data_IF_518794278926
#
_entry.id   IF_518794278926
#
_cell.length_a   1.000
_cell.length_b   1.000
_cell.length_c   1.000
_cell.angle_alpha   90.00
_cell.angle_beta   90.00
_cell.angle_gamma   90.00
#
_symmetry.space_group_name_H-M   'P 1'
#
loop_
_entity.id
_entity.type
_entity.pdbx_description
1 polymer ?
#
# COMPACT_ATOMS: atom_id res chain seq x y z
N UNK A 1 -52.78 62.16 -55.64
CA UNK A 1 -52.25 61.06 -55.94
C UNK A 1 -52.34 60.23 -54.06
N UNK A 2 -52.20 58.98 -54.21
CA UNK A 2 -51.65 58.23 -53.55
C UNK A 2 -52.69 58.20 -51.58
N UNK A 3 -53.26 57.29 -51.01
CA UNK A 3 -53.37 56.89 -49.90
C UNK A 3 -54.39 56.29 -49.30
N UNK A 4 -53.78 54.59 -49.84
CA UNK A 4 -54.88 53.55 -49.49
C UNK A 4 -54.54 53.19 -48.05
N UNK A 5 -55.02 52.62 -46.85
CA UNK A 5 -55.23 51.17 -46.74
C UNK A 5 -56.06 50.85 -46.05
N UNK A 6 -57.40 49.96 -45.78
CA UNK A 6 -58.60 49.84 -45.12
C UNK A 6 -58.40 48.26 -45.23
N UNK A 7 -57.56 47.61 -44.32
CA UNK A 7 -58.22 45.38 -44.33
C UNK A 7 -57.03 45.40 -42.91
N UNK A 8 -57.69 45.27 -41.68
CA UNK A 8 -57.11 44.77 -40.44
C UNK A 8 -57.48 44.02 -39.82
N UNK A 9 -59.27 43.38 -39.81
CA UNK A 9 -59.87 42.99 -38.73
C UNK A 9 -60.53 41.79 -38.79
N UNK A 10 -60.30 40.68 -40.47
CA UNK A 10 -61.40 40.00 -40.55
C UNK A 10 -60.68 38.69 -41.20
N UNK A 11 -59.19 38.48 -40.47
CA UNK A 11 -58.41 37.68 -40.88
C UNK A 11 -58.21 36.59 -39.20
N UNK A 12 -59.20 36.85 -38.16
CA UNK A 12 -57.98 36.04 -37.05
C UNK A 12 -59.54 35.15 -36.89
N UNK A 13 -60.82 34.86 -36.88
CA UNK A 13 -61.43 34.31 -36.56
C UNK A 13 -61.47 32.42 -37.17
N UNK A 14 -60.98 32.50 -38.44
CA UNK A 14 -60.74 30.91 -39.33
C UNK A 14 -60.02 30.42 -38.94
N UNK A 15 -59.06 30.81 -38.13
CA UNK A 15 -57.79 30.16 -37.46
C UNK A 15 -57.78 29.44 -35.97
N UNK A 16 -59.21 30.22 -35.14
CA UNK A 16 -59.40 29.29 -34.10
C UNK A 16 -60.36 28.06 -33.62
N UNK A 17 -60.65 27.64 -34.96
CA UNK A 17 -61.58 26.21 -34.92
C UNK A 17 -60.87 24.88 -35.67
N UNK A 18 -59.75 25.44 -36.31
CA UNK A 18 -59.04 23.99 -36.21
C UNK A 18 -58.17 23.46 -35.82
N UNK A 19 -58.06 23.57 -34.13
CA UNK A 19 -57.37 22.99 -33.17
C UNK A 19 -57.67 22.28 -32.45
N UNK A 20 -58.65 21.47 -32.80
CA UNK A 20 -59.19 20.22 -32.30
C UNK A 20 -59.92 19.24 -32.52
N UNK A 21 -58.70 18.55 -32.66
CA UNK A 21 -59.14 16.49 -32.82
C UNK A 21 -57.57 16.47 -32.76
N UNK A 22 -56.39 16.17 -32.20
CA UNK A 22 -55.10 15.68 -32.06
C UNK A 22 -55.58 15.10 -30.45
N UNK A 23 -56.42 13.81 -30.77
CA UNK A 23 -56.42 13.36 -29.41
C UNK A 23 -55.30 12.08 -29.34
N UNK A 24 -54.52 12.79 -28.84
CA UNK A 24 -53.28 11.23 -27.98
C UNK A 24 -54.31 10.32 -27.19
N UNK A 25 -54.44 9.33 -27.65
CA UNK A 25 -54.83 8.29 -26.91
C UNK A 25 -53.60 7.91 -25.80
N UNK A 26 -53.63 7.80 -24.67
CA UNK A 26 -53.36 7.27 -23.43
C UNK A 26 -53.32 6.14 -23.57
N UNK A 27 -52.33 5.64 -24.09
CA UNK A 27 -52.23 4.11 -23.94
C UNK A 27 -51.95 3.95 -22.12
N UNK A 28 -52.86 3.25 -21.18
CA UNK A 28 -52.86 3.32 -20.34
C UNK A 28 -51.45 2.67 -19.56
N UNK A 29 -50.78 3.03 -18.74
CA UNK A 29 -49.48 2.78 -18.73
C UNK A 29 -49.92 1.54 -17.75
N UNK A 30 -49.32 0.55 -18.23
CA UNK A 30 -48.87 -0.55 -17.68
C UNK A 30 -48.15 -0.41 -17.03
N UNK A 31 -48.69 -0.68 -15.17
CA UNK A 31 -47.42 -0.91 -14.27
C UNK A 31 -46.33 -2.15 -14.99
N UNK A 32 -45.31 -1.86 -15.44
CA UNK A 32 -44.49 -2.32 -15.67
C UNK A 32 -43.82 -3.36 -14.42
N UNK A 33 -44.32 -3.90 -13.89
CA UNK A 33 -43.34 -4.19 -12.84
C UNK A 33 -41.57 -4.10 -13.03
N UNK A 34 -41.46 -3.50 -12.36
CA UNK A 34 -39.79 -3.05 -12.21
C UNK A 34 -38.76 -4.11 -12.60
N UNK A 35 -38.68 -4.71 -13.53
CA UNK A 35 -38.02 -6.05 -13.70
C UNK A 35 -36.62 -5.76 -13.66
N UNK A 36 -36.42 -5.64 -12.31
CA UNK A 36 -34.58 -5.44 -11.55
C UNK A 36 -33.70 -6.43 -12.59
N UNK A 37 -32.97 -5.67 -13.38
CA UNK A 37 -32.44 -6.42 -14.68
C UNK A 37 -31.58 -8.08 -14.21
N UNK A 38 -31.23 -8.90 -14.68
CA UNK A 38 -30.54 -10.08 -14.01
C UNK A 38 -28.99 -9.60 -13.85
N UNK A 39 -28.58 -9.98 -12.27
CA UNK A 39 -27.33 -9.75 -12.22
C UNK A 39 -25.46 -9.44 -13.15
N UNK A 40 -25.94 -10.69 -13.90
CA UNK A 40 -25.06 -10.61 -15.36
C UNK A 40 -25.49 -8.95 -16.20
N UNK A 41 -26.53 -9.40 -16.16
CA UNK A 41 -27.41 -7.83 -17.10
C UNK A 41 -26.38 -6.36 -16.97
N UNK A 42 -27.33 -6.15 -15.06
CA UNK A 42 -26.18 -5.12 -14.72
C UNK A 42 -24.99 -4.93 -14.47
N UNK A 43 -23.82 -6.23 -14.71
CA UNK A 43 -22.64 -5.66 -14.51
C UNK A 43 -21.94 -5.65 -16.27
N UNK A 44 -22.72 -6.68 -17.25
CA UNK A 44 -22.15 -6.22 -18.71
C UNK A 44 -22.61 -5.05 -19.16
N UNK A 45 -23.52 -4.15 -18.45
CA UNK A 45 -24.06 -3.16 -18.77
C UNK A 45 -23.12 -1.76 -18.15
N UNK A 46 -22.84 -1.99 -16.36
CA UNK A 46 -21.99 -1.37 -16.13
C UNK A 46 -20.47 -1.26 -16.56
N UNK A 47 -20.07 -2.32 -17.27
CA UNK A 47 -19.15 -2.56 -18.17
C UNK A 47 -19.00 -1.64 -19.06
N UNK A 48 -19.92 -1.50 -19.93
CA UNK A 48 -20.04 -0.90 -21.33
C UNK A 48 -20.38 0.10 -21.03
N UNK A 49 -20.51 0.96 -19.82
CA UNK A 49 -20.82 2.31 -19.30
C UNK A 49 -19.18 2.77 -19.07
N UNK A 50 -18.63 1.74 -18.67
CA UNK A 50 -16.94 2.21 -18.26
C UNK A 50 -15.98 2.35 -19.58
N UNK A 51 -16.09 1.26 -20.57
CA UNK A 51 -15.90 1.43 -21.39
C UNK A 51 -15.90 2.59 -22.47
N UNK A 52 -16.79 3.13 -22.39
CA UNK A 52 -17.61 4.42 -22.79
C UNK A 52 -16.97 5.97 -22.40
N UNK A 53 -16.12 5.56 -21.17
CA UNK A 53 -16.20 6.76 -20.04
C UNK A 53 -17.44 7.26 -19.19
N UNK A 54 -18.11 6.57 -19.46
CA UNK A 54 -19.60 7.27 -18.98
C UNK A 54 -19.68 6.32 -17.27
N UNK A 55 -18.49 6.76 -16.40
CA UNK A 55 -18.10 6.71 -15.41
C UNK A 55 -19.22 6.47 -14.16
N UNK A 56 -19.90 7.26 -14.02
CA UNK A 56 -20.95 7.68 -12.98
C UNK A 56 -22.05 6.80 -13.04
N UNK A 57 -22.28 6.34 -14.80
CA UNK A 57 -23.28 5.55 -15.35
C UNK A 57 -22.82 4.20 -14.96
N UNK A 58 -21.77 3.58 -15.26
CA UNK A 58 -20.86 2.46 -14.84
C UNK A 58 -21.05 2.15 -13.03
N UNK A 59 -20.72 2.94 -12.14
CA UNK A 59 -20.80 2.99 -10.87
C UNK A 59 -22.25 2.90 -10.44
N UNK A 60 -23.12 3.87 -11.32
CA UNK A 60 -24.70 3.50 -10.64
C UNK A 60 -25.38 1.76 -10.99
N UNK A 61 -24.50 1.76 -12.46
CA UNK A 61 -25.08 -0.36 -12.29
C UNK A 61 -24.19 -0.98 -11.52
N UNK A 62 -23.36 -0.77 -11.43
CA UNK A 62 -22.32 -1.53 -10.54
C UNK A 62 -22.55 -1.59 -9.05
N UNK A 63 -23.66 -0.55 -8.62
CA UNK A 63 -23.48 -0.44 -7.18
C UNK A 63 -25.18 -0.82 -6.79
N UNK A 64 -25.91 -0.75 -7.72
CA UNK A 64 -27.54 -1.43 -7.98
C UNK A 64 -27.30 -2.83 -8.31
N UNK A 65 -26.30 -3.41 -8.77
CA UNK A 65 -26.40 -4.73 -8.56
C UNK A 65 -25.76 -5.71 -7.40
N UNK A 66 -24.76 -4.83 -6.51
CA UNK A 66 -24.79 -4.44 -4.88
C UNK A 66 -25.51 -4.66 -4.33
N UNK A 67 -26.41 -3.96 -4.41
CA UNK A 67 -27.83 -3.23 -3.18
C UNK A 67 -28.71 -4.71 -4.12
N UNK A 68 -29.06 -5.07 -4.81
CA UNK A 68 -29.79 -5.56 -5.03
C UNK A 68 -29.72 -7.19 -5.32
N UNK A 69 -28.75 -7.59 -5.45
CA UNK A 69 -28.01 -9.09 -5.27
C UNK A 69 -26.97 -8.82 -4.45
N UNK A 70 -26.85 -9.01 -3.25
CA UNK A 70 -25.32 -8.84 -2.36
C UNK A 70 -24.83 -10.53 -2.60
N UNK A 71 -24.92 -11.38 -2.63
CA UNK A 71 -24.87 -12.88 -2.64
C UNK A 71 -24.65 -13.30 -4.35
N UNK A 72 -24.61 -12.16 -4.72
CA UNK A 72 -23.83 -12.85 -6.33
C UNK A 72 -22.73 -12.71 -6.21
N UNK A 73 -22.12 -14.18 -7.34
CA UNK A 73 -20.89 -14.06 -7.25
C UNK A 73 -20.09 -12.51 -8.24
N UNK A 74 -20.99 -11.84 -8.65
CA UNK A 74 -20.39 -11.04 -9.42
C UNK A 74 -20.17 -9.37 -8.06
N UNK A 75 -20.96 -9.50 -7.26
CA UNK A 75 -20.97 -8.81 -6.10
C UNK A 75 -19.24 -8.08 -6.01
N UNK A 76 -18.44 -8.71 -5.60
CA UNK A 76 -17.01 -8.58 -5.52
C UNK A 76 -16.54 -8.18 -6.49
N UNK A 77 -16.79 -8.52 -7.84
CA UNK A 77 -15.93 -7.84 -8.90
C UNK A 77 -16.44 -6.48 -9.13
N UNK A 78 -17.91 -6.23 -8.89
CA UNK A 78 -18.82 -4.74 -9.27
C UNK A 78 -18.25 -4.15 -7.72
N UNK A 79 -17.44 -4.51 -6.64
CA UNK A 79 -16.65 -3.79 -6.03
C UNK A 79 -15.61 -2.69 -6.79
N UNK A 80 -14.79 -3.74 -6.62
CA UNK A 80 -13.43 -3.51 -7.59
C UNK A 80 -13.71 -2.70 -9.03
N UNK A 81 -14.82 -3.12 -9.81
CA UNK A 81 -15.04 -1.74 -10.97
C UNK A 81 -15.49 -0.81 -10.45
N UNK A 82 -16.05 -0.25 -9.84
CA UNK A 82 -16.86 1.06 -9.19
C UNK A 82 -15.47 1.32 -8.81
N UNK A 83 -14.29 0.79 -8.04
CA UNK A 83 -13.04 1.40 -7.65
C UNK A 83 -12.06 1.85 -8.94
N UNK A 84 -12.15 0.89 -9.88
CA UNK A 84 -11.32 0.91 -11.45
C UNK A 84 -11.94 2.57 -11.81
N UNK A 85 -13.40 2.40 -11.92
CA UNK A 85 -14.20 3.35 -12.36
C UNK A 85 -13.85 4.58 -11.84
N UNK A 86 -13.78 5.11 -10.55
CA UNK A 86 -13.09 6.10 -10.12
C UNK A 86 -11.72 6.60 -10.57
N UNK A 87 -10.55 5.50 -10.65
CA UNK A 87 -9.52 5.66 -10.60
C UNK A 87 -9.08 6.22 -12.48
N UNK A 88 -9.87 5.66 -13.29
CA UNK A 88 -9.63 5.76 -14.50
C UNK A 88 -10.38 7.33 -14.92
N UNK A 89 -11.49 7.77 -14.08
CA UNK A 89 -11.64 8.76 -13.71
C UNK A 89 -10.69 9.95 -13.77
N UNK A 90 -9.94 9.98 -12.89
CA UNK A 90 -8.75 10.56 -12.08
C UNK A 90 -9.05 11.60 -12.01
N UNK A 91 -8.22 12.49 -11.61
CA UNK A 91 -8.26 13.90 -10.47
C UNK A 91 -7.87 13.21 -9.25
N UNK A 92 -7.96 14.53 -8.14
CA UNK A 92 -7.64 13.73 -6.67
C UNK A 92 -8.64 13.64 -6.02
N UNK A 93 -9.72 14.10 -6.28
CA UNK A 93 -11.18 13.60 -5.20
C UNK A 93 -11.28 12.17 -5.56
N UNK A 94 -11.63 11.85 -7.25
CA UNK A 94 -12.11 10.05 -7.47
C UNK A 94 -10.81 9.07 -7.07
N UNK A 95 -9.82 9.87 -7.04
CA UNK A 95 -8.70 9.25 -6.59
C UNK A 95 -8.84 8.70 -5.30
N UNK A 96 -9.27 9.46 -4.35
CA UNK A 96 -9.52 9.20 -2.83
C UNK A 96 -10.80 8.36 -2.45
N UNK A 97 -11.54 8.43 -3.79
CA UNK A 97 -12.71 7.87 -3.38
C UNK A 97 -12.37 6.75 -4.08
N UNK A 98 -11.49 6.23 -5.49
CA UNK A 98 -11.35 4.83 -5.40
C UNK A 98 -10.14 4.41 -4.42
N UNK A 99 -9.38 5.17 -3.36
CA UNK A 99 -8.37 3.97 -2.36
C UNK A 99 -9.31 3.69 -1.49
N UNK A 100 -10.82 4.48 -0.61
CA UNK A 100 -11.75 4.40 -0.62
C UNK A 100 -12.70 2.43 -0.57
N UNK A 101 -12.77 2.69 -1.65
CA UNK A 101 -13.03 1.43 -2.70
C UNK A 101 -12.50 0.33 -2.95
N UNK A 102 -11.15 0.14 -3.16
CA UNK A 102 -10.65 -0.78 -2.92
C UNK A 102 -9.91 -1.14 -1.03
N UNK A 103 -9.92 -0.31 0.30
CA UNK A 103 -9.76 -0.36 1.18
C UNK A 103 -11.00 -1.04 1.50
N UNK A 104 -12.14 -0.85 0.87
CA UNK A 104 -14.00 -1.65 1.25
C UNK A 104 -13.38 -2.94 0.85
N UNK A 105 -13.00 -3.01 -0.76
CA UNK A 105 -12.98 -4.74 -0.89
C UNK A 105 -12.21 -5.48 -0.04
N UNK A 106 -10.87 -5.47 0.26
CA UNK A 106 -10.02 -5.60 0.52
C UNK A 106 -10.49 -6.16 2.42
N UNK A 107 -11.90 -5.14 2.51
CA UNK A 107 -12.37 -5.78 3.92
C UNK A 107 -13.02 -6.53 3.65
N UNK A 108 -13.75 -6.34 2.80
CA UNK A 108 -15.37 -7.36 2.68
C UNK A 108 -15.19 -8.62 2.17
N UNK A 109 -14.12 -8.53 1.23
CA UNK A 109 -13.45 -9.49 0.64
C UNK A 109 -11.72 -10.13 0.56
N UNK A 110 -11.17 -10.66 1.83
CA UNK A 110 -10.13 -10.49 2.29
C UNK A 110 -9.03 -11.80 1.97
N UNK A 111 -10.39 -12.90 1.15
CA UNK A 111 -10.05 -14.33 1.15
C UNK A 111 -9.46 -14.17 -0.36
N UNK A 112 -10.44 -13.21 -1.15
CA UNK A 112 -10.55 -13.42 -2.34
C UNK A 112 -8.87 -13.18 -3.55
N UNK A 113 -9.36 -13.53 -4.63
CA UNK A 113 -7.76 -13.99 -5.27
C UNK A 113 -7.58 -12.59 -5.77
N UNK A 114 -8.36 -11.68 -5.81
CA UNK A 114 -8.19 -10.24 -6.13
C UNK A 114 -7.97 -9.08 -4.37
N UNK A 115 -7.70 -9.84 -3.34
CA UNK A 115 -7.56 -9.00 -2.67
C UNK A 115 -6.19 -8.52 -2.81
N UNK A 116 -5.06 -9.59 -3.41
CA UNK A 116 -3.65 -8.76 -3.12
C UNK A 116 -3.62 -7.95 -4.38
N UNK A 117 -4.06 -7.67 -5.27
CA UNK A 117 -4.74 -6.72 -6.38
C UNK A 117 -5.44 -5.22 -6.05
N UNK A 118 -6.83 -5.71 -4.98
CA UNK A 118 -6.89 -4.24 -4.35
C UNK A 118 -5.87 -3.93 -3.32
N UNK A 119 -5.13 -4.07 -2.83
CA UNK A 119 -4.14 -3.81 -1.88
C UNK A 119 -3.01 -3.31 -2.59
N UNK A 120 -2.44 -3.70 -3.42
CA UNK A 120 -1.70 -2.90 -4.45
C UNK A 120 -2.15 -1.79 -5.26
N UNK A 121 -3.49 -1.63 -5.54
CA UNK A 121 -3.80 -0.41 -6.22
C UNK A 121 -3.91 0.07 -5.11
N UNK A 122 -4.35 0.29 -3.54
CA UNK A 122 -4.19 1.40 -3.30
C UNK A 122 -3.12 1.67 -3.04
N UNK A 123 -1.72 1.26 -2.31
CA UNK A 123 -0.36 1.37 -2.86
C UNK A 123 0.04 2.20 -4.03
N UNK A 124 -0.24 1.96 -5.13
CA UNK A 124 -0.15 2.48 -6.27
C UNK A 124 -0.35 3.51 -6.24
N UNK A 125 -1.96 3.85 -5.92
CA UNK A 125 -2.49 5.61 -5.85
C UNK A 125 -1.71 6.09 -5.04
N UNK A 126 -1.28 5.59 -3.47
CA UNK A 126 -0.90 6.41 -2.78
C UNK A 126 0.24 7.56 -3.78
N UNK A 127 1.24 6.14 -3.65
CA UNK A 127 2.66 6.52 -5.06
C UNK A 127 2.21 7.81 -5.47
N UNK A 128 1.17 7.42 -6.20
CA UNK A 128 0.94 8.34 -7.84
C UNK A 128 0.62 9.85 -6.93
N UNK A 129 0.28 10.11 -5.82
CA UNK A 129 -0.81 11.41 -4.95
C UNK A 129 1.05 11.53 -4.56
N UNK A 130 2.05 10.78 -3.97
CA UNK A 130 2.89 11.24 -3.51
C UNK A 130 3.94 12.46 -4.05
N UNK A 131 4.60 13.29 -3.44
CA UNK A 131 5.11 14.58 -3.60
C UNK A 131 6.66 14.11 -3.66
N UNK A 132 7.18 15.47 -3.82
CA UNK A 132 8.72 15.99 -3.84
C UNK A 132 9.00 15.49 -1.90
N UNK A 133 10.39 15.14 -1.38
CA UNK A 133 10.68 14.68 -0.14
C UNK A 133 10.40 15.77 0.53
N UNK A 134 10.40 17.59 0.15
CA UNK A 134 10.55 18.45 0.89
C UNK A 134 8.97 19.02 0.66
N UNK A 135 7.86 18.58 0.29
CA UNK A 135 6.70 18.88 0.92
C UNK A 135 6.02 17.65 1.99
N UNK A 136 4.42 18.24 1.76
CA UNK A 136 3.60 17.02 2.56
C UNK A 136 3.90 15.49 2.42
N UNK A 137 4.26 14.47 3.31
CA UNK A 137 4.54 13.64 3.46
C UNK A 137 3.55 12.57 3.39
N UNK A 138 2.18 12.97 3.66
CA UNK A 138 1.00 12.31 4.05
C UNK A 138 0.91 11.45 2.90
N UNK A 139 0.85 11.37 1.70
CA UNK A 139 0.46 10.17 0.73
C UNK A 139 2.07 9.53 0.38
N UNK A 140 2.94 9.56 0.68
CA UNK A 140 4.23 8.98 0.77
C UNK A 140 3.88 8.01 2.43
N UNK A 141 3.61 8.37 3.30
CA UNK A 141 3.41 7.79 4.58
C UNK A 141 2.11 6.56 4.27
N UNK A 142 0.46 7.33 3.43
CA UNK A 142 0.22 5.79 3.16
C UNK A 142 0.37 5.24 2.61
N UNK A 143 1.80 5.37 1.46
CA UNK A 143 1.77 4.57 0.16
C UNK A 143 2.57 3.63 1.19
N UNK A 144 3.84 3.88 2.15
CA UNK A 144 4.72 2.97 2.81
C UNK A 144 3.62 1.76 3.76
N UNK A 145 2.63 2.67 4.16
CA UNK A 145 1.61 1.38 5.23
C UNK A 145 0.78 0.58 4.40
N UNK A 146 0.94 1.09 3.26
CA UNK A 146 -0.52 0.29 2.13
C UNK A 146 0.92 -0.79 1.12
N UNK A 147 2.17 -0.84 1.29
CA UNK A 147 2.66 -1.67 1.13
C UNK A 147 3.67 -2.58 1.92
N UNK A 148 3.81 -2.10 3.30
CA UNK A 148 3.58 -3.09 4.25
C UNK A 148 2.73 -4.17 4.75
N UNK A 149 1.28 -3.63 4.37
CA UNK A 149 -0.01 -4.49 4.32
C UNK A 149 0.43 -5.31 3.48
N UNK A 150 0.23 -5.36 2.36
CA UNK A 150 1.06 -5.85 1.39
C UNK A 150 1.89 -7.36 1.24
N UNK A 151 2.78 -6.74 1.67
CA UNK A 151 3.75 -7.61 1.98
C UNK A 151 3.85 -8.62 3.64
N UNK A 152 2.73 -8.17 4.27
CA UNK A 152 3.05 -8.65 5.96
C UNK A 152 1.57 -10.11 5.10
N UNK A 153 0.10 -9.43 4.53
CA UNK A 153 -1.27 -9.81 4.31
C UNK A 153 -0.54 -10.90 2.94
N UNK A 154 0.10 -10.62 2.11
CA UNK A 154 0.75 -11.59 0.83
C UNK A 154 1.79 -11.86 0.65
N UNK A 155 2.94 -12.93 1.62
CA UNK A 155 3.86 -12.61 1.46
C UNK A 155 4.96 -13.66 0.70
N UNK A 156 4.17 -14.72 -0.05
CA UNK A 156 4.48 -15.40 -1.01
C UNK A 156 4.36 -14.97 -2.69
N UNK A 157 3.22 -13.87 -2.89
CA UNK A 157 2.47 -13.34 -3.74
C UNK A 157 3.74 -12.85 -4.75
N UNK A 158 3.72 -13.10 -5.69
CA UNK A 158 5.14 -12.98 -7.03
C UNK A 158 5.11 -11.43 -7.38
N UNK A 159 4.63 -10.85 -6.68
CA UNK A 159 5.21 -8.97 -6.53
C UNK A 159 5.71 -8.93 -5.32
N UNK A 160 5.60 -9.35 -4.26
CA UNK A 160 6.09 -9.03 -2.83
C UNK A 160 7.64 -8.73 -3.14
N UNK A 161 8.17 -9.40 -4.11
CA UNK A 161 9.87 -8.93 -4.12
C UNK A 161 9.60 -7.51 -4.34
N UNK A 162 8.76 -7.13 -5.64
CA UNK A 162 8.59 -5.99 -6.46
C UNK A 162 8.70 -5.02 -5.07
N UNK A 163 7.34 -5.27 -4.69
CA UNK A 163 6.65 -4.09 -3.46
C UNK A 163 7.54 -4.11 -2.30
N UNK A 164 8.50 -4.77 -1.53
CA UNK A 164 10.03 -4.49 -1.35
C UNK A 164 11.02 -3.31 -1.51
N UNK A 165 10.79 -3.20 -2.68
CA UNK A 165 11.95 -2.40 -3.53
C UNK A 165 10.79 -1.09 -3.76
N UNK A 166 9.70 -1.35 -4.17
CA UNK A 166 9.05 0.02 -4.29
C UNK A 166 8.95 0.76 -2.28
N UNK A 167 8.55 -0.10 -1.79
CA UNK A 167 8.58 -0.16 -0.24
C UNK A 167 9.87 0.92 0.13
N UNK A 168 11.48 0.49 -0.45
CA UNK A 168 12.33 1.17 0.17
C UNK A 168 12.44 2.64 -0.54
N UNK A 169 11.88 3.04 -1.53
CA UNK A 169 11.70 3.52 -2.39
C UNK A 169 10.68 4.85 -1.92
N UNK A 170 9.66 4.49 -1.29
CA UNK A 170 9.04 5.29 -0.32
C UNK A 170 9.70 5.59 0.35
N UNK A 171 10.39 4.86 1.25
CA UNK A 171 10.98 5.24 2.64
C UNK A 171 12.26 6.39 2.34
N UNK A 172 12.99 6.27 1.19
CA UNK A 172 13.80 7.14 0.84
C UNK A 172 13.00 8.37 0.02
N UNK A 173 12.22 8.57 0.03
CA UNK A 173 11.16 9.98 -0.26
C UNK A 173 11.43 10.32 1.05
N UNK A 174 10.69 9.55 2.05
CA UNK A 174 9.98 10.28 3.44
C UNK A 174 11.41 10.58 3.97
N UNK A 175 12.46 9.46 4.32
CA UNK A 175 14.43 9.37 4.73
C UNK A 175 14.59 11.21 4.33
N UNK A 176 14.64 11.40 3.18
CA UNK A 176 15.48 12.61 2.01
C UNK A 176 14.23 13.98 3.31
N UNK A 177 13.13 13.90 3.07
CA UNK A 177 12.31 14.87 3.68
C UNK A 177 12.63 15.21 4.64
N UNK A 178 13.12 14.04 5.79
CA UNK A 178 13.34 14.36 7.17
C UNK A 178 15.19 14.67 7.13
N UNK A 179 15.72 14.13 6.59
CA UNK A 179 17.22 14.52 6.46
C UNK A 179 17.17 16.35 6.30
N UNK A 180 16.49 16.58 5.09
CA UNK A 180 16.47 18.06 4.47
C UNK A 180 15.80 18.93 5.83
N UNK A 181 15.04 18.40 6.42
CA UNK A 181 14.38 19.41 7.65
C UNK A 181 15.73 19.29 9.06
N UNK A 182 16.25 18.21 9.09
CA UNK A 182 17.36 18.14 9.73
C UNK A 182 18.81 18.88 9.70
N UNK A 183 18.79 18.77 8.00
CA UNK A 183 20.26 19.98 7.66
C UNK A 183 20.06 21.12 8.18
N UNK A 184 18.45 21.95 7.77
CA UNK A 184 17.97 22.88 8.24
C UNK A 184 18.12 23.42 9.57
N UNK A 185 17.49 22.31 10.48
CA UNK A 185 17.83 22.67 12.00
C UNK A 185 19.09 23.01 12.39
N UNK A 186 20.61 22.00 11.76
CA UNK A 186 22.27 22.06 11.97
C UNK A 186 22.53 23.51 11.66
N UNK A 187 22.27 24.14 10.22
CA UNK A 187 22.95 25.48 9.81
C UNK A 187 22.43 26.55 10.65
N UNK A 188 21.09 26.10 11.30
CA UNK A 188 20.82 27.37 12.69
C UNK A 188 21.16 27.41 13.64
N UNK A 189 22.27 25.83 14.12
CA UNK A 189 22.61 25.97 14.98
C UNK A 189 21.98 25.34 16.47
N UNK A 190 20.73 25.09 15.75
CA UNK A 190 19.69 24.28 16.34
C UNK A 190 20.10 22.60 16.62
N UNK A 191 21.05 22.27 16.89
CA UNK A 191 21.62 20.85 17.17
C UNK A 191 20.47 19.90 18.04
N UNK A 192 19.89 20.39 18.85
CA UNK A 192 19.01 19.08 19.19
C UNK A 192 18.13 19.38 18.33
N UNK A 193 17.52 19.87 18.04
CA UNK A 193 16.55 19.22 16.99
C UNK A 193 16.83 18.64 15.84
N UNK A 194 18.40 18.74 15.55
CA UNK A 194 18.40 18.67 14.20
C UNK A 194 19.01 16.93 14.62
N UNK A 195 19.50 17.08 16.19
CA UNK A 195 19.92 15.39 16.52
C UNK A 195 18.39 14.31 16.66
N UNK A 196 16.66 15.39 16.81
CA UNK A 196 16.25 14.36 16.53
C UNK A 196 15.47 14.10 15.23
N UNK A 197 15.81 14.86 14.51
CA UNK A 197 15.38 14.18 13.00
C UNK A 197 16.48 13.55 12.40
N UNK A 198 17.66 13.23 12.51
CA UNK A 198 18.52 12.28 12.00
C UNK A 198 18.79 11.00 13.06
N UNK A 199 17.96 10.83 14.42
CA UNK A 199 17.81 9.87 14.47
C UNK A 199 17.16 9.08 14.73
N UNK A 200 15.57 10.08 13.91
CA UNK A 200 14.54 9.44 12.93
C UNK A 200 14.96 8.30 11.88
N UNK A 201 15.50 9.17 11.11
CA UNK A 201 15.94 8.35 10.10
C UNK A 201 16.56 6.97 10.63
N UNK A 202 17.73 7.18 11.61
CA UNK A 202 18.61 6.36 11.29
C UNK A 202 17.64 4.78 12.40
N UNK A 203 16.13 5.04 13.30
CA UNK A 203 15.40 4.01 13.72
C UNK A 203 14.48 4.18 12.61
N UNK A 204 14.40 4.66 12.07
CA UNK A 204 13.15 3.78 11.06
C UNK A 204 13.42 3.73 9.78
N UNK A 205 14.05 4.46 8.97
CA UNK A 205 14.98 4.01 7.41
C UNK A 205 16.03 3.71 7.35
N UNK A 206 16.58 2.46 8.61
CA UNK A 206 18.15 1.77 8.00
C UNK A 206 18.70 1.53 7.20
N UNK A 207 18.04 1.83 5.86
CA UNK A 207 18.25 1.52 4.57
C UNK A 207 18.30 2.72 3.76
N UNK A 208 18.29 3.66 4.15
CA UNK A 208 18.56 5.09 3.16
C UNK A 208 19.70 5.09 2.95
N UNK A 209 19.62 5.89 1.23
CA UNK A 209 20.71 5.51 0.44
C UNK A 209 22.07 6.82 1.56
N UNK A 210 21.62 8.11 1.75
CA UNK A 210 22.58 8.62 2.57
C UNK A 210 22.58 8.58 4.02
N UNK A 211 22.50 7.20 4.32
CA UNK A 211 22.79 7.07 6.05
C UNK A 211 24.16 7.00 6.71
N UNK A 212 25.38 7.48 5.49
CA UNK A 212 26.71 7.70 5.78
C UNK A 212 26.49 9.08 6.36
N UNK A 213 26.22 10.11 5.57
CA UNK A 213 25.36 11.43 5.81
C UNK A 213 25.24 11.80 6.46
N UNK A 214 23.38 10.82 7.02
CA UNK A 214 22.75 11.18 8.37
C UNK A 214 23.68 10.59 9.59
N UNK A 215 24.41 9.19 9.66
CA UNK A 215 25.28 9.49 10.85
C UNK A 215 26.13 10.14 11.05
N UNK A 216 27.28 11.15 10.02
CA UNK A 216 28.02 11.79 10.46
C UNK A 216 27.48 13.47 11.12
N UNK A 217 26.66 13.94 10.19
CA UNK A 217 25.56 15.15 10.65
C UNK A 217 24.85 15.01 12.15
N UNK A 218 24.28 13.81 12.34
CA UNK A 218 24.03 13.64 13.63
C UNK A 218 25.29 13.24 14.96
N UNK A 219 26.09 12.55 14.70
CA UNK A 219 27.58 12.65 15.20
C UNK A 219 28.08 14.58 15.65
N UNK A 220 28.04 14.93 14.74
CA UNK A 220 28.20 16.42 14.60
C UNK A 220 27.52 17.20 15.63
N UNK A 221 26.16 17.13 15.39
CA UNK A 221 25.20 17.69 16.19
C UNK A 221 24.76 17.02 17.94
N UNK A 222 25.66 15.82 18.10
CA UNK A 222 25.69 15.42 18.79
C UNK A 222 26.83 16.01 19.85
N UNK A 223 27.84 15.97 19.43
CA UNK A 223 28.97 16.38 19.38
C UNK A 223 28.90 18.11 20.03
N UNK A 224 27.91 18.87 19.16
CA UNK A 224 27.66 20.04 19.68
C UNK A 224 26.73 20.40 20.44
N UNK A 225 26.11 19.76 20.88
CA UNK A 225 24.98 19.55 22.20
C UNK A 225 25.94 18.39 23.40
N UNK A 226 27.10 18.81 23.75
CA UNK A 226 28.01 18.29 24.84
C UNK A 226 27.83 16.74 24.74
N UNK A 227 27.46 15.95 23.80
CA UNK A 227 27.37 14.54 24.31
C UNK A 227 27.90 13.82 22.86
N UNK A 228 28.94 13.86 23.57
CA UNK A 228 30.64 13.46 22.54
C UNK A 228 30.96 12.03 23.04
N UNK A 229 30.24 11.54 23.86
CA UNK A 229 30.65 9.96 24.39
C UNK A 229 29.58 9.66 23.15
N UNK A 230 28.21 9.70 23.03
CA UNK A 230 27.04 9.44 22.24
C UNK A 230 27.70 9.49 20.32
N UNK A 231 28.58 10.73 20.28
CA UNK A 231 28.50 11.09 19.08
C UNK A 231 29.83 9.87 18.36
N UNK A 232 30.49 9.43 19.47
CA UNK A 232 31.69 8.46 18.81
C UNK A 232 31.17 7.32 18.24
N UNK A 233 29.73 6.87 18.85
CA UNK A 233 29.05 6.28 18.47
C UNK A 233 28.52 5.52 16.98
N UNK A 234 28.36 7.07 16.09
CA UNK A 234 27.97 7.16 15.06
C UNK A 234 29.23 7.63 13.98
N UNK A 235 30.55 7.65 14.31
CA UNK A 235 31.40 7.65 14.05
C UNK A 235 32.06 6.29 13.66
N UNK A 236 31.83 5.84 14.55
CA UNK A 236 32.02 3.93 14.66
C UNK A 236 31.52 3.79 13.72
N UNK A 237 30.59 3.43 14.30
CA UNK A 237 29.43 2.66 12.91
C UNK A 237 29.70 3.66 11.15
N UNK A 238 30.37 4.60 11.04
CA UNK A 238 31.04 5.17 9.65
C UNK A 238 31.79 4.66 9.40
N UNK A 239 33.45 4.50 10.22
CA UNK A 239 34.12 3.51 10.33
C UNK A 239 34.47 2.24 10.14
N UNK A 240 33.31 1.55 10.75
CA UNK A 240 32.94 0.19 10.30
C UNK A 240 32.52 -0.19 9.48
N UNK A 241 31.11 0.53 8.91
CA UNK A 241 30.58 0.48 7.73
C UNK A 241 30.78 1.26 6.43
N UNK A 242 31.64 2.41 6.28
CA UNK A 242 31.38 3.05 4.99
C UNK A 242 33.33 3.39 4.66
N UNK A 243 33.79 2.01 4.28
CA UNK A 243 35.38 2.48 3.81
C UNK A 243 35.53 3.10 2.83
N UNK A 244 34.50 4.09 1.81
CA UNK A 244 34.17 4.24 1.01
C UNK A 244 33.97 5.46 0.62
N UNK A 245 33.56 5.85 1.64
CA UNK A 245 32.35 6.94 2.01
C UNK A 245 33.27 8.37 2.01
N UNK A 246 32.49 9.58 1.98
CA UNK A 246 33.06 10.65 1.86
C UNK A 246 33.43 11.08 3.42
N UNK A 247 32.82 10.65 4.35
CA UNK A 247 32.77 10.93 5.61
C UNK A 247 34.43 9.47 6.59
N UNK A 248 34.68 9.06 5.74
CA UNK A 248 34.84 7.60 6.72
C UNK A 248 36.40 8.07 7.24
N UNK A 249 37.38 9.22 6.52
CA UNK A 249 38.78 9.59 7.15
C UNK A 249 38.13 10.40 8.33
N UNK A 250 37.57 11.22 8.18
CA UNK A 250 37.02 12.02 8.82
C UNK A 250 36.57 11.81 10.18
N UNK A 251 35.71 10.41 10.46
CA UNK A 251 35.16 9.76 11.87
C UNK A 251 36.51 9.10 11.97
N UNK A 252 37.14 8.61 11.47
CA UNK A 252 38.42 7.84 11.82
C UNK A 252 38.93 8.85 12.85
N UNK A 253 39.81 9.95 12.19
CA UNK A 253 40.18 10.85 12.90
C UNK A 253 39.41 11.69 14.19
N UNK A 254 38.21 11.86 13.96
CA UNK A 254 37.31 12.54 15.14
C UNK A 254 37.46 11.17 16.32
N UNK A 255 37.08 10.30 15.81
CA UNK A 255 37.43 9.04 17.05
C UNK A 255 38.74 9.34 18.18
N UNK A 256 40.05 9.43 17.26
CA UNK A 256 41.09 9.44 17.68
C UNK A 256 41.08 11.02 18.21
N UNK A 257 40.81 11.86 18.12
CA UNK A 257 40.83 13.24 19.03
C UNK A 257 40.27 12.65 20.30
N UNK A 258 39.17 12.20 19.99
CA UNK A 258 38.08 11.90 21.15
C UNK A 258 38.44 10.36 22.48
N UNK A 259 40.21 10.24 22.12
CA UNK A 259 40.15 8.99 22.30
C UNK A 259 39.83 7.76 22.76
N UNK A 260 38.74 7.46 21.61
CA UNK A 260 37.98 6.44 21.34
C UNK A 260 39.13 5.05 20.57
N UNK A 261 38.59 4.06 20.46
CA UNK A 261 38.98 3.21 19.52
C UNK A 261 38.23 3.40 18.29
N UNK A 262 39.16 3.05 17.17
CA UNK A 262 38.88 2.69 15.54
C UNK A 262 38.50 1.50 15.84
N UNK A 263 37.04 0.90 14.68
CA UNK A 263 36.74 -0.16 14.84
C UNK A 263 37.12 -0.63 13.77
N UNK A 264 37.30 -1.93 13.41
CA UNK A 264 37.98 -2.54 12.07
C UNK A 264 37.13 -2.15 11.43
N UNK A 265 36.87 -2.60 9.98
CA UNK A 265 36.14 -1.90 8.66
C UNK A 265 35.82 -3.72 8.66
N UNK A 266 34.18 -3.78 8.88
CA UNK A 266 33.08 -4.58 8.38
C UNK A 266 32.47 -4.64 7.01
N UNK A 267 33.16 -5.67 6.27
CA UNK A 267 33.13 -6.33 4.95
C UNK A 267 31.95 -6.21 4.89
N UNK A 268 31.41 -7.00 5.52
CA UNK A 268 29.72 -7.38 5.22
C UNK A 268 29.22 -6.14 5.28
N UNK A 269 28.74 -5.28 6.27
CA UNK A 269 28.13 -4.28 6.43
C UNK A 269 28.32 -3.43 5.07
N UNK A 270 30.02 -3.19 5.25
CA UNK A 270 30.53 -2.41 3.65
C UNK A 270 29.38 -2.45 2.66
N UNK A 271 29.81 -3.89 2.12
CA UNK A 271 29.07 -4.70 0.91
C UNK A 271 27.55 -4.17 0.92
N UNK A 272 27.09 -4.35 1.95
CA UNK A 272 25.85 -3.91 2.41
C UNK A 272 25.17 -2.58 1.96
N UNK A 273 25.99 -1.79 2.89
CA UNK A 273 25.76 -0.21 2.42
C UNK A 273 26.56 0.37 0.78
N UNK A 274 27.19 -0.60 0.18
CA UNK A 274 27.31 0.06 -1.18
C UNK A 274 26.57 -0.47 -1.67
N UNK A 275 25.49 -1.33 -2.01
CA UNK A 275 24.78 -2.07 -2.30
C UNK A 275 22.99 -1.03 -2.53
N UNK A 276 23.03 -0.15 -0.93
CA UNK A 276 22.33 0.96 -0.72
C UNK A 276 22.49 2.54 -1.84
N UNK A 277 23.71 2.38 -1.79
CA UNK A 277 23.86 3.91 -2.25
C UNK A 277 23.41 3.84 -4.06
N UNK A 278 22.18 4.56 -4.24
CA UNK A 278 21.61 4.98 -5.94
C UNK A 278 22.59 5.99 -6.46
N UNK A 279 23.05 5.70 -7.49
CA UNK A 279 24.02 6.36 -8.50
C UNK A 279 23.37 7.72 -8.21
N UNK A 280 23.88 8.88 -8.76
CA UNK A 280 23.51 10.33 -8.87
C UNK A 280 22.92 10.44 -9.82
N UNK A 281 22.37 9.37 -11.00
CA UNK A 281 21.68 10.00 -11.96
C UNK A 281 20.00 10.21 -11.56
N UNK A 282 20.07 12.02 -11.57
CA UNK A 282 18.95 12.32 -11.72
C UNK A 282 17.14 11.78 -11.72
N UNK A 283 17.05 11.75 -10.16
CA UNK A 283 15.39 10.98 -9.79
C UNK A 283 14.75 11.59 -10.49
N UNK A 284 14.16 10.71 -11.28
CA UNK A 284 12.51 11.35 -11.83
C UNK A 284 12.12 10.58 -11.10
N UNK A 285 10.31 10.91 -10.18
CA UNK A 285 9.71 10.05 -9.64
C UNK A 285 9.08 9.04 -10.49
N UNK A 286 9.66 9.38 -12.00
CA UNK A 286 8.77 8.82 -12.78
C UNK A 286 9.80 8.00 -13.68
N UNK A 287 11.04 7.49 -13.03
CA UNK A 287 12.13 6.31 -13.51
C UNK A 287 11.66 5.31 -13.65
N UNK A 288 11.56 4.48 -12.47
CA UNK A 288 10.65 3.29 -12.29
C UNK A 288 9.89 3.09 -12.87
N UNK A 289 8.65 3.80 -12.95
CA UNK A 289 7.67 4.08 -13.45
C UNK A 289 7.46 3.80 -15.39
N UNK A 290 8.61 4.44 -15.89
CA UNK A 290 8.84 4.57 -17.19
C UNK A 290 9.82 3.77 -17.09
N UNK A 291 10.40 2.99 -16.57
CA UNK A 291 11.13 1.68 -17.10
C UNK A 291 10.53 0.39 -17.14
N UNK A 292 9.33 0.39 -15.82
CA UNK A 292 8.14 -0.50 -16.21
C UNK A 292 7.16 -0.29 -17.19
N UNK A 293 6.89 1.29 -17.48
CA UNK A 293 5.72 1.38 -18.57
C UNK A 293 6.68 1.17 -20.18
N UNK A 294 8.21 1.24 -20.06
CA UNK A 294 9.15 0.87 -21.67
C UNK A 294 9.01 -0.61 -21.65
N UNK A 295 9.07 -1.32 -20.44
CA UNK A 295 8.82 -2.99 -20.86
C UNK A 295 8.01 -3.54 -21.23
N UNK A 296 7.06 -2.96 -21.27
CA UNK A 296 5.59 -3.49 -21.51
C UNK A 296 5.18 -2.54 -22.80
N UNK A 297 5.59 -2.16 -23.72
CA UNK A 297 5.25 -1.70 -24.65
C UNK A 297 4.11 -0.20 -25.00
N UNK A 298 3.77 -0.01 -24.10
CA UNK A 298 2.37 1.09 -24.10
C UNK A 298 2.47 2.06 -24.40
N UNK A 299 1.48 3.05 -25.20
CA UNK A 299 1.02 4.34 -25.72
C UNK A 299 0.08 4.63 -24.87
N UNK A 300 0.46 5.62 -23.65
CA UNK A 300 -0.03 5.73 -22.39
C UNK A 300 0.29 5.41 -21.44
N UNK A 301 -0.15 5.70 -19.65
CA UNK A 301 0.14 5.06 -18.76
C UNK A 301 -1.13 3.93 -18.57
N UNK A 302 -0.84 2.68 -18.63
CA UNK A 302 -1.63 1.73 -18.12
C UNK A 302 -1.49 1.51 -16.61
N UNK A 303 -2.45 0.83 -16.27
CA UNK A 303 -2.66 0.11 -14.74
C UNK A 303 -1.95 -0.55 -14.22
N UNK A 304 -0.64 -0.77 -13.66
CA UNK A 304 0.85 -0.95 -12.98
C UNK A 304 0.17 -2.52 -12.85
N UNK A 305 -1.20 -2.30 -12.32
CA UNK A 305 -1.77 -4.01 -11.53
C UNK A 305 -2.11 -4.62 -12.88
N UNK A 306 -2.56 -4.34 -13.62
CA UNK A 306 -3.09 -5.41 -14.87
C UNK A 306 -2.03 -6.06 -15.55
N UNK A 307 -0.88 -5.09 -15.78
CA UNK A 307 0.46 -5.60 -16.55
C UNK A 307 1.05 -7.25 -15.67
N UNK A 308 1.77 -6.39 -14.52
CA UNK A 308 2.20 -7.33 -13.28
C UNK A 308 1.49 -8.74 -13.11
N UNK A 309 0.12 -8.51 -13.42
CA UNK A 309 -0.97 -9.38 -13.02
C UNK A 309 -0.80 -10.51 -14.53
N UNK A 310 -1.06 -9.80 -15.74
CA UNK A 310 -0.51 -10.96 -16.85
C UNK A 310 0.77 -11.17 -16.47
N UNK A 311 1.72 -10.74 -16.60
CA UNK A 311 3.57 -11.36 -16.71
C UNK A 311 3.55 -12.46 -15.28
N UNK A 312 2.55 -12.64 -14.37
CA UNK A 312 2.47 -13.49 -13.47
C UNK A 312 1.32 -14.44 -13.77
N UNK A 313 0.35 -14.23 -14.08
CA UNK A 313 -0.36 -15.10 -14.76
C UNK A 313 -0.03 -16.33 -16.17
N UNK A 314 1.12 -15.45 -16.89
CA UNK A 314 2.01 -16.03 -17.76
C UNK A 314 2.73 -16.99 -17.47
N UNK A 315 3.49 -16.75 -16.24
CA UNK A 315 4.40 -17.42 -15.39
C UNK A 315 4.21 -18.45 -14.78
N UNK A 316 2.72 -18.49 -14.13
CA UNK A 316 1.79 -19.45 -13.91
C UNK A 316 1.01 -20.27 -14.59
N UNK A 317 0.80 -19.96 -15.74
CA UNK A 317 0.62 -20.60 -17.04
C UNK A 317 1.96 -21.21 -17.55
N UNK A 318 3.22 -21.09 -17.68
CA UNK A 318 3.99 -21.64 -18.25
C UNK A 318 4.37 -22.49 -17.16
N UNK A 319 4.81 -22.66 -15.81
CA UNK A 319 4.97 -23.22 -15.04
C UNK A 319 3.81 -24.71 -14.85
N UNK A 320 2.71 -24.30 -15.02
CA UNK A 320 1.41 -25.52 -15.37
C UNK A 320 1.58 -26.30 -16.55
N UNK A 321 2.00 -25.82 -17.57
CA UNK A 321 2.04 -26.21 -18.87
C UNK A 321 3.25 -27.16 -18.95
N UNK A 322 4.40 -26.71 -18.19
CA UNK A 322 5.61 -27.77 -18.03
C UNK A 322 5.29 -29.01 -17.22
N UNK A 323 4.40 -28.93 -16.36
CA UNK A 323 4.23 -30.13 -15.82
C UNK A 323 2.88 -30.70 -16.14
N UNK A 324 2.22 -30.42 -16.84
CA UNK A 324 1.31 -31.27 -18.03
C UNK A 324 2.16 -31.82 -19.72
N UNK A 325 3.45 -31.53 -19.33
CA UNK A 325 3.98 -31.83 -21.03
C UNK A 325 5.05 -33.19 -20.42
N UNK A 326 4.75 -34.15 -19.77
CA UNK A 326 5.72 -35.24 -19.74
C UNK A 326 5.16 -36.42 -20.94
N UNK A 327 5.63 -36.28 -21.66
CA UNK A 327 4.59 -38.00 -23.08
C UNK A 327 4.91 -39.14 -21.78
N UNK A 328 3.78 -39.89 -22.21
CA UNK A 328 3.06 -40.82 -21.88
C UNK A 328 4.40 -41.64 -22.88
N UNK A 329 5.28 -42.84 -22.42
CA UNK A 329 6.30 -43.50 -22.93
C UNK A 329 6.39 -44.34 -21.88
N UNK A 330 5.77 -46.13 -22.54
CA UNK A 330 5.92 -47.12 -21.93
C UNK A 330 7.17 -47.67 -20.90
N UNK A 331 6.51 -48.63 -20.34
CA UNK A 331 7.30 -49.38 -19.32
C UNK A 331 8.35 -50.42 -19.93
N UNK A 332 9.45 -50.62 -19.92
CA UNK A 332 9.42 -51.81 -19.33
C UNK A 332 9.96 -52.29 -17.84
N UNK A 333 9.70 -54.12 -17.15
CA UNK A 333 10.05 -53.89 -15.78
C UNK A 333 11.79 -54.29 -15.50
N UNK A 334 11.73 -54.13 -14.69
CA UNK A 334 12.95 -54.72 -14.03
C UNK A 334 14.37 -53.64 -13.73
N UNK A 335 14.40 -53.07 -12.48
CA UNK A 335 14.82 -53.42 -11.02
C UNK A 335 14.55 -52.74 -10.07
N UNK A 336 14.20 -53.44 -9.31
CA UNK A 336 13.85 -53.92 -7.78
C UNK A 336 15.55 -54.09 -7.38
N UNK A 337 15.97 -53.03 -6.78
CA UNK A 337 17.06 -53.15 -5.70
C UNK A 337 17.74 -52.03 -5.76
N UNK A 338 18.40 -51.88 -4.25
CA UNK A 338 19.06 -50.68 -4.25
C UNK A 338 18.21 -49.32 -3.58
N UNK A 339 16.88 -49.14 -2.42
CA UNK A 339 16.80 -48.57 -1.06
C UNK A 339 15.59 -48.89 -0.19
N UNK A 340 15.49 -50.73 0.14
CA UNK A 340 14.72 -50.48 0.79
C UNK A 340 15.43 -51.04 2.03
N UNK A 341 16.78 -50.61 2.40
CA UNK A 341 17.36 -51.60 3.55
C UNK A 341 18.14 -50.54 4.38
N UNK A 342 17.08 -49.24 4.90
CA UNK A 342 17.65 -48.45 5.89
C UNK A 342 16.38 -48.06 6.56
N UNK A 343 15.50 -48.68 7.52
CA UNK A 343 14.38 -48.66 8.38
C UNK A 343 13.76 -50.28 8.58
N UNK A 344 14.76 -50.71 9.27
CA UNK A 344 14.44 -52.11 9.74
C UNK A 344 15.59 -52.58 10.66
N UNK A 345 16.29 -51.63 11.72
CA UNK A 345 17.10 -51.78 12.96
C UNK A 345 17.27 -51.15 13.55
N UNK A 346 15.68 -50.94 14.91
CA UNK A 346 15.52 -50.51 16.22
C UNK A 346 14.72 -50.90 16.69
N UNK A 347 13.74 -52.05 16.74
CA UNK A 347 12.59 -52.23 17.89
C UNK A 347 13.18 -53.63 18.30
N UNK A 348 13.71 -53.82 19.65
CA UNK A 348 13.54 -54.83 20.24
C UNK A 348 14.45 -54.65 22.38
N UNK A 349 14.12 -54.37 22.58
CA UNK A 349 13.32 -54.56 24.06
C UNK A 349 14.09 -55.30 24.97
N UNK A 350 13.93 -54.81 26.29
CA UNK A 350 13.59 -55.23 27.34
C UNK A 350 13.52 -54.06 28.81
N UNK A 351 13.01 -55.05 29.44
CA UNK A 351 11.62 -54.39 30.26
C UNK A 351 12.14 -54.40 31.66
N UNK A 352 11.86 -53.37 32.75
CA UNK A 352 12.18 -53.49 34.48
C UNK A 352 12.25 -52.30 35.10
N UNK A 353 11.84 -51.59 35.91
CA UNK A 353 11.07 -51.91 37.22
C UNK A 353 11.01 -50.65 37.99
N UNK A 354 9.70 -50.78 38.21
CA UNK A 354 9.38 -50.30 39.77
C UNK A 354 9.50 -49.30 39.84
N UNK A 355 8.78 -47.76 40.88
CA UNK A 355 7.28 -48.12 41.36
C UNK A 355 7.03 -46.57 41.47
N UNK A 356 5.97 -46.78 42.16
CA UNK A 356 5.22 -45.78 43.46
C UNK A 356 5.03 -44.24 43.81
N UNK A 357 4.19 -43.78 44.17
CA UNK A 357 3.42 -42.94 44.90
C UNK A 357 4.44 -41.52 44.89
N UNK A 358 3.87 -39.92 45.29
CA UNK A 358 2.51 -39.84 46.78
C UNK A 358 1.93 -38.38 45.92
N UNK A 359 1.16 -38.29 46.89
CA UNK A 359 -0.29 -37.45 46.76
C UNK A 359 0.21 -36.08 48.18
N UNK A 360 0.16 -34.97 48.07
CA UNK A 360 0.10 -34.19 48.97
C UNK A 360 0.32 -32.85 48.81
N UNK A 361 -1.32 -32.00 48.64
CA UNK A 361 -1.70 -30.92 49.37
C UNK A 361 -0.87 -29.46 49.56
N UNK A 362 -2.14 -28.46 49.07
CA UNK A 362 -2.24 -27.26 49.86
C UNK A 362 -2.23 -26.66 50.87
N UNK A 363 -1.86 -26.17 51.52
CA UNK A 363 -3.29 -25.00 51.98
C UNK A 363 -3.22 -23.62 51.81
N UNK A 364 -4.44 -23.00 51.79
CA UNK A 364 -4.68 -21.71 51.40
C UNK A 364 -4.38 -21.17 53.20
N UNK A 365 -4.40 -19.58 53.44
CA UNK A 365 -4.96 -18.63 54.18
C UNK A 365 -4.85 -17.32 53.76
N UNK A 366 -5.53 -16.37 52.97
CA UNK A 366 -7.03 -16.30 53.60
C UNK A 366 -6.90 -14.50 54.79
N UNK A 367 -7.78 -14.08 54.30
CA UNK A 367 -7.82 -13.01 54.92
C UNK A 367 -7.10 -11.33 54.46
N UNK A 368 -7.53 -10.29 54.71
CA UNK A 368 -9.15 -9.49 54.57
C UNK A 368 -9.17 -7.86 54.43
N UNK A 369 -10.12 -7.25 53.77
CA UNK A 369 -10.50 -5.62 53.85
C UNK A 369 -9.72 -5.06 53.13
N UNK A 370 -10.64 -4.36 52.21
CA UNK A 370 -12.00 -3.12 52.62
C UNK A 370 -11.03 -1.77 52.91
N UNK A 371 -11.47 -0.93 52.50
CA UNK A 371 -12.64 -0.23 51.29
C UNK A 371 -12.28 1.47 51.40
N UNK A 372 -13.27 1.80 50.60
CA UNK A 372 -13.49 3.47 50.77
C UNK A 372 -13.56 4.31 49.95
N UNK A 373 -14.58 4.38 48.78
CA UNK A 373 -14.33 5.31 48.06
C UNK A 373 -14.32 6.87 48.93
N UNK A 374 -14.05 8.00 48.05
CA UNK A 374 -14.54 9.36 48.51
C UNK A 374 -14.72 10.19 47.22
N UNK A 375 -15.93 10.92 46.33
CA UNK A 375 -16.20 11.86 45.95
C UNK A 375 -16.61 12.79 47.22
N UNK A 376 -15.63 14.39 46.03
CA UNK A 376 -16.29 15.36 46.76
C UNK A 376 -15.72 16.98 46.14
N UNK A 377 -17.04 17.14 46.11
CA UNK A 377 -17.49 17.81 45.31
C UNK A 377 -17.27 19.31 46.20
N UNK A 378 -17.27 21.31 45.05
CA UNK A 378 -17.51 22.20 45.00
C UNK A 378 -16.79 23.01 44.13
N UNK A 379 -17.74 23.72 43.08
CA UNK A 379 -18.52 24.99 43.41
C UNK A 379 -17.76 26.12 43.75
N UNK A 380 -17.47 26.85 42.28
CA UNK A 380 -17.76 28.26 42.42
C UNK A 380 -16.78 29.31 42.43
N UNK A 381 -16.53 30.53 41.70
CA UNK A 381 -17.69 31.50 41.26
C UNK A 381 -17.42 32.34 40.10
N UNK A 382 -18.59 33.22 39.59
CA UNK A 382 -18.41 34.31 38.54
C UNK A 382 -17.30 35.29 38.25
N UNK A 383 -17.04 35.75 37.49
CA UNK A 383 -17.47 37.13 37.13
C UNK A 383 -17.20 38.37 37.89
N UNK A 384 -16.26 39.87 38.13
CA UNK A 384 -16.08 40.54 36.75
C UNK A 384 -15.06 41.25 36.20
N UNK A 385 -14.52 41.29 35.59
CA UNK A 385 -14.07 43.28 35.07
C UNK A 385 -14.00 42.79 33.57
#
# INVERSE_FOLDING_TARGET
MGGTVMVSKLRYVFFLVLLGTWGCGQKGAKLQKSVVPPDKTLFETGQEYAQKSQFIKARLAFQTLINTYPDSELSSESYLAIGDSFYKEGGTENLLQAEDQYKSFVIFFPTHPRAADAQLKIASLNMKMMRDPDRDPQYSAKAQEALQKFIEMFPDHPFTPKARDYLRDVQENLAEGFFGIGKFYANRGNYVAARQRFEAITKKFPEFSEMEETYYQLAKALEKSERSDDAAIYYARIAEGYPFGKHFGEAKARLAEMGKPVPPVNAQVAAKNQTRQKPSEGFSPLSPITAFAKAIGFKGPPDAYETAKKEIESKTEAAASQTAGAPDGDKPADDALIKAEIRKSQSGATEATLGSTTKETRPSTDKNGGGKNNSKKKKNDKKPS
#
